data_IF_234209403628
#
_entry.id   IF_234209403628
#
_cell.length_a   1.000
_cell.length_b   1.000
_cell.length_c   1.000
_cell.angle_alpha   90.00
_cell.angle_beta   90.00
_cell.angle_gamma   90.00
#
_symmetry.space_group_name_H-M   'P 1'
#
loop_
_entity.id
_entity.type
_entity.pdbx_description
1 polymer ?
#
# COMPACT_ATOMS: atom_id res chain seq x y z
N UNK A 1 16.08 25.95 -17.55
CA UNK A 1 16.44 26.21 -17.08
C UNK A 1 16.58 26.34 -17.24
N UNK A 2 16.39 26.62 -17.18
CA UNK A 2 16.97 25.98 -17.06
C UNK A 2 16.85 25.58 -17.25
N UNK A 3 16.71 25.01 -16.86
CA UNK A 3 16.79 24.51 -16.88
C UNK A 3 16.77 24.29 -17.17
N UNK A 4 16.32 24.31 -17.30
CA UNK A 4 16.87 23.88 -17.39
C UNK A 4 17.13 23.26 -17.34
N UNK A 5 17.17 22.81 -16.97
CA UNK A 5 17.34 22.72 -16.97
C UNK A 5 17.44 22.08 -16.74
N UNK A 6 17.52 21.86 -16.93
CA UNK A 6 18.01 21.55 -16.52
C UNK A 6 18.03 20.71 -16.33
N UNK A 7 17.55 20.74 -15.62
CA UNK A 7 18.41 20.72 -16.11
C UNK A 7 19.04 20.23 -15.86
N UNK A 8 18.44 19.87 -15.74
CA UNK A 8 19.50 20.21 -16.13
C UNK A 8 19.52 19.74 -16.10
N UNK A 9 19.40 19.56 -16.13
CA UNK A 9 20.40 19.00 -16.54
C UNK A 9 20.52 18.99 -16.55
N UNK A 10 20.62 18.86 -16.43
CA UNK A 10 21.57 18.52 -16.01
C UNK A 10 20.87 17.64 -16.77
N UNK A 11 21.11 17.43 -16.07
CA UNK A 11 21.43 16.86 -17.07
C UNK A 11 21.35 16.06 -16.54
N UNK A 12 21.23 15.95 -16.27
CA UNK A 12 21.15 15.16 -16.88
C UNK A 12 20.96 14.93 -16.93
N UNK A 13 21.31 13.95 -16.52
CA UNK A 13 21.04 13.36 -16.65
C UNK A 13 20.54 12.29 -16.82
N UNK A 14 19.85 12.71 -16.61
CA UNK A 14 19.99 11.80 -16.64
C UNK A 14 19.33 11.86 -16.51
N UNK A 15 19.67 11.32 -16.29
CA UNK A 15 19.07 10.50 -16.32
C UNK A 15 18.31 10.44 -15.99
N UNK A 16 17.94 10.62 -15.95
CA UNK A 16 17.17 9.57 -15.49
C UNK A 16 16.32 9.08 -16.01
N UNK A 17 16.31 9.85 -15.58
CA UNK A 17 15.94 9.12 -16.40
C UNK A 17 15.29 8.44 -16.65
N UNK A 18 15.41 8.25 -17.00
CA UNK A 18 14.93 7.99 -17.49
C UNK A 18 14.62 6.97 -17.69
N UNK A 19 14.50 7.16 -17.60
CA UNK A 19 14.58 6.10 -18.10
C UNK A 19 12.89 5.27 -17.93
N UNK A 20 12.04 6.27 -17.38
CA UNK A 20 10.38 5.32 -17.26
C UNK A 20 9.96 5.13 -18.50
N UNK A 21 10.47 5.54 -19.45
CA UNK A 21 10.06 5.29 -20.75
C UNK A 21 10.24 3.70 -21.12
N UNK A 22 11.11 3.24 -20.66
CA UNK A 22 11.60 1.93 -20.45
C UNK A 22 10.48 0.90 -19.58
N UNK A 23 10.48 1.44 -19.05
CA UNK A 23 9.49 0.40 -18.41
C UNK A 23 8.22 0.71 -18.44
N UNK A 24 7.35 0.60 -19.86
CA UNK A 24 6.34 0.96 -20.08
C UNK A 24 5.17 -0.19 -19.71
N UNK A 25 4.10 0.02 -18.78
CA UNK A 25 3.44 -0.65 -17.89
C UNK A 25 2.46 -1.05 -19.00
N UNK A 26 1.88 -2.33 -19.28
CA UNK A 26 0.79 -2.03 -20.87
C UNK A 26 -0.47 -1.77 -19.69
N UNK A 27 -1.25 -0.86 -20.77
CA UNK A 27 -2.45 -0.40 -19.90
C UNK A 27 -3.36 -1.35 -19.43
N UNK A 28 -3.51 -2.60 -19.84
CA UNK A 28 -4.18 -3.56 -18.93
C UNK A 28 -3.45 -3.17 -17.65
N UNK A 29 -2.53 -3.94 -17.48
CA UNK A 29 -1.92 -3.62 -16.17
C UNK A 29 -2.08 -2.47 -15.00
N UNK A 30 -2.28 -1.29 -16.22
CA UNK A 30 -2.26 -0.12 -14.74
C UNK A 30 -4.18 -0.09 -14.55
N UNK A 31 -4.94 -0.64 -15.57
CA UNK A 31 -6.56 -0.36 -15.06
C UNK A 31 -6.38 -1.70 -14.31
N UNK A 32 -5.60 -2.67 -13.63
CA UNK A 32 -5.93 -3.83 -12.88
C UNK A 32 -5.74 -3.10 -11.73
N UNK A 33 -7.03 -3.56 -10.86
CA UNK A 33 -6.97 -3.37 -9.37
C UNK A 33 -7.05 -4.64 -8.66
N UNK A 34 -6.51 -4.75 -7.29
CA UNK A 34 -6.39 -5.47 -6.62
C UNK A 34 -6.85 -5.66 -5.13
N UNK A 35 -7.34 -6.46 -4.60
CA UNK A 35 -8.03 -5.96 -3.63
C UNK A 35 -7.19 -6.55 -2.43
N UNK A 36 -7.29 -5.45 -1.48
CA UNK A 36 -6.33 -5.89 -0.11
C UNK A 36 -6.98 -6.42 1.17
N UNK A 37 -6.90 -7.65 1.98
CA UNK A 37 -6.98 -8.34 2.64
C UNK A 37 -6.94 -8.20 3.96
N UNK A 38 -6.94 -7.86 5.40
CA UNK A 38 -5.87 -8.13 6.21
C UNK A 38 -6.04 -9.43 7.24
N UNK A 39 -5.45 -10.17 7.53
CA UNK A 39 -5.64 -11.37 8.02
C UNK A 39 -5.40 -11.09 9.66
N UNK A 40 -6.10 -11.74 10.52
CA UNK A 40 -6.54 -11.74 12.03
C UNK A 40 -4.91 -12.65 12.03
N UNK A 41 -4.43 -11.91 13.71
CA UNK A 41 -3.84 -13.24 14.47
C UNK A 41 -4.04 -12.76 15.83
N UNK A 42 -3.02 -13.40 16.58
CA UNK A 42 -3.35 -13.46 18.03
C UNK A 42 -2.65 -12.19 19.14
N UNK A 43 -1.56 -11.54 18.26
CA UNK A 43 -0.62 -10.71 18.70
C UNK A 43 -1.12 -9.18 18.64
N UNK A 44 -1.20 -8.70 17.61
CA UNK A 44 -1.43 -7.12 16.73
C UNK A 44 -2.78 -6.75 17.29
N UNK A 45 -2.43 -5.62 18.00
CA UNK A 45 -3.73 -5.32 18.64
C UNK A 45 -4.37 -4.54 18.10
N UNK A 46 -5.44 -4.18 18.58
CA UNK A 46 -6.55 -3.88 17.59
C UNK A 46 -6.32 -1.99 17.31
N UNK A 47 -5.63 -1.11 18.60
CA UNK A 47 -5.05 0.12 18.52
C UNK A 47 -4.28 -0.24 17.42
N UNK A 48 -3.04 -0.52 17.06
CA UNK A 48 -2.26 -0.83 15.89
C UNK A 48 -2.70 -0.86 14.52
N UNK A 49 -4.08 -1.89 14.61
CA UNK A 49 -4.62 -2.18 12.93
C UNK A 49 -5.76 -0.95 13.20
N UNK A 50 -5.88 -0.36 14.10
CA UNK A 50 -7.15 0.86 13.63
C UNK A 50 -6.13 2.38 13.31
N UNK A 51 -4.86 2.27 14.10
CA UNK A 51 -4.31 3.30 13.61
C UNK A 51 -3.45 3.45 11.96
N UNK A 52 -2.78 2.11 11.33
CA UNK A 52 -2.31 1.39 10.71
C UNK A 52 -3.20 1.98 9.29
N UNK A 53 -4.56 1.68 9.31
CA UNK A 53 -5.79 1.34 8.74
C UNK A 53 -6.06 3.23 8.39
N UNK A 54 -5.72 3.98 9.04
CA UNK A 54 -6.18 5.36 9.06
C UNK A 54 -4.78 6.19 8.66
N UNK A 55 -3.79 5.99 9.02
CA UNK A 55 -2.79 6.85 8.45
C UNK A 55 -1.89 6.13 7.23
N UNK A 56 -2.30 4.76 7.09
CA UNK A 56 -1.51 4.04 5.74
C UNK A 56 -2.65 4.27 4.54
N UNK A 57 -3.45 3.56 4.92
CA UNK A 57 -4.63 3.40 3.66
C UNK A 57 -5.42 4.43 3.88
N UNK A 58 -5.20 5.95 4.62
CA UNK A 58 -6.17 6.73 4.68
C UNK A 58 -7.79 5.94 4.64
N UNK A 59 -8.21 5.61 5.57
CA UNK A 59 -9.89 4.73 6.03
C UNK A 59 -10.23 5.98 6.85
N UNK A 60 -11.59 6.26 6.45
CA UNK A 60 -12.02 6.94 7.78
C UNK A 60 -12.19 6.07 9.34
N UNK A 61 -11.64 6.70 10.63
CA UNK A 61 -11.89 6.29 11.49
C UNK A 61 -12.50 5.64 11.72
N UNK A 62 -14.43 5.55 11.97
CA UNK A 62 -15.36 4.87 12.27
C UNK A 62 -15.03 3.49 11.09
N UNK A 63 -14.56 3.46 10.20
CA UNK A 63 -14.61 2.28 9.24
C UNK A 63 -13.05 1.59 9.27
N UNK A 64 -12.20 2.45 9.48
CA UNK A 64 -11.00 1.58 10.61
C UNK A 64 -11.27 0.88 11.49
N UNK A 65 -12.08 1.04 12.83
CA UNK A 65 -13.12 0.45 13.30
C UNK A 65 -13.49 -0.89 13.15
N UNK A 66 -14.60 -0.48 11.97
CA UNK A 66 -15.24 -1.65 11.42
C UNK A 66 -14.72 -2.92 11.01
N UNK A 67 -13.49 -2.33 10.59
CA UNK A 67 -12.46 -3.12 9.71
C UNK A 67 -11.47 -4.14 10.82
N UNK A 68 -11.29 -3.52 11.67
CA UNK A 68 -10.64 -4.31 12.86
C UNK A 68 -11.73 -5.00 13.49
N UNK A 69 -12.55 -4.70 13.89
CA UNK A 69 -13.44 -5.61 14.21
C UNK A 69 -13.85 -6.36 13.31
N UNK A 70 -14.00 -6.46 12.58
CA UNK A 70 -14.60 -7.93 11.39
C UNK A 70 -13.09 -8.54 10.99
N UNK A 71 -12.04 -8.00 11.19
CA UNK A 71 -10.98 -8.90 10.93
C UNK A 71 -11.14 -10.42 12.53
N UNK A 72 -11.24 -9.08 13.72
CA UNK A 72 -11.00 -10.21 14.58
C UNK A 72 -12.17 -11.46 14.94
N UNK A 73 -13.67 -10.69 14.50
CA UNK A 73 -14.29 -11.66 14.91
C UNK A 73 -14.28 -12.81 12.95
N UNK A 74 -14.25 -12.40 12.00
CA UNK A 74 -14.36 -13.50 11.09
C UNK A 74 -12.90 -14.08 10.45
N UNK A 75 -11.16 -13.58 11.17
CA UNK A 75 -10.39 -13.79 10.74
C UNK A 75 -9.99 -13.16 9.33
N UNK A 76 -10.70 -12.27 8.70
CA UNK A 76 -9.97 -11.62 7.92
C UNK A 76 -11.18 -10.55 7.18
N UNK A 77 -11.12 -9.77 6.83
CA UNK A 77 -11.60 -8.45 6.57
C UNK A 77 -11.03 -7.83 5.42
N UNK A 78 -12.32 -7.17 4.56
CA UNK A 78 -11.62 -6.22 3.33
C UNK A 78 -11.09 -4.87 3.38
N UNK A 79 -10.39 -4.69 2.85
CA UNK A 79 -9.36 -3.40 3.43
C UNK A 79 -9.67 -2.45 2.15
N UNK A 80 -9.17 -2.52 1.10
CA UNK A 80 -9.47 -1.42 -0.11
C UNK A 80 -9.33 -2.01 -1.43
N UNK A 81 -9.24 -1.60 -2.77
CA UNK A 81 -9.01 -1.79 -4.11
C UNK A 81 -7.96 -1.23 -4.43
N UNK A 82 -7.02 -1.15 -5.07
CA UNK A 82 -5.82 -0.41 -5.24
C UNK A 82 -5.13 -1.03 -6.08
N UNK A 83 -4.44 0.01 -7.20
CA UNK A 83 -3.33 -0.68 -8.50
C UNK A 83 -2.50 -1.66 -7.79
N UNK A 84 -1.71 -2.55 -8.43
CA UNK A 84 -1.02 -3.42 -7.61
C UNK A 84 0.44 -2.68 -6.95
N UNK A 85 0.74 -1.85 -7.23
CA UNK A 85 1.91 -0.96 -6.62
C UNK A 85 1.38 -0.36 -5.45
N UNK A 86 0.84 0.55 -5.27
CA UNK A 86 0.19 1.05 -4.36
C UNK A 86 -0.34 0.11 -3.26
N UNK A 87 -0.87 -1.05 -3.41
CA UNK A 87 -1.41 -1.64 -2.48
C UNK A 87 -0.29 -2.47 -2.09
N UNK A 88 0.86 -3.00 -3.07
CA UNK A 88 1.88 -3.73 -2.49
C UNK A 88 2.80 -2.49 -1.18
N UNK A 89 2.83 -1.19 -1.95
CA UNK A 89 3.73 0.16 -0.79
C UNK A 89 2.85 -0.13 0.48
N UNK A 90 1.76 0.17 0.41
CA UNK A 90 0.78 0.52 1.65
C UNK A 90 0.84 -0.44 2.26
N UNK A 91 0.90 -2.01 2.12
CA UNK A 91 1.21 -3.51 2.75
C UNK A 91 2.41 -3.11 3.41
N UNK A 92 3.50 -2.86 2.42
CA UNK A 92 4.62 -3.25 2.81
C UNK A 92 4.87 -2.55 4.38
N UNK A 93 4.28 -0.87 4.25
CA UNK A 93 4.86 -0.07 5.34
C UNK A 93 3.92 -0.31 6.30
N UNK A 94 2.81 -0.95 6.18
CA UNK A 94 2.26 -1.57 7.45
C UNK A 94 2.80 -2.89 8.08
N UNK A 95 3.34 -3.88 7.35
CA UNK A 95 3.34 -5.02 7.64
C UNK A 95 5.32 -4.93 8.24
N UNK A 96 5.81 -3.67 7.68
CA UNK A 96 7.34 -3.42 8.38
C UNK A 96 7.09 -2.68 9.68
N UNK A 97 5.92 -1.61 9.87
CA UNK A 97 6.20 -0.88 11.10
C UNK A 97 5.38 -1.75 12.45
N UNK A 98 4.63 -2.97 11.53
CA UNK A 98 4.20 -4.07 12.58
C UNK A 98 5.50 -4.94 13.18
N UNK A 99 6.09 -5.18 12.31
CA UNK A 99 7.37 -5.91 12.63
C UNK A 99 8.01 -5.65 13.71
N UNK A 100 8.53 -3.91 13.71
CA UNK A 100 8.76 -3.31 14.90
C UNK A 100 8.39 -3.22 15.51
N UNK A 101 6.62 -3.73 16.33
CA UNK A 101 6.24 -3.67 17.24
C UNK A 101 6.43 -5.12 17.60
N UNK A 102 6.82 -5.83 17.08
CA UNK A 102 6.87 -7.82 17.33
C UNK A 102 5.59 -8.16 16.67
N UNK A 103 5.07 -7.33 16.02
CA UNK A 103 2.97 -8.02 15.76
C UNK A 103 3.89 -8.51 14.72
N UNK A 104 2.80 -10.16 14.25
CA UNK A 104 2.85 -11.11 12.96
C UNK A 104 2.07 -10.35 11.95
N UNK A 105 1.67 -9.03 11.99
CA UNK A 105 0.12 -8.70 10.74
C UNK A 105 0.58 -8.63 9.51
N UNK A 106 -0.40 -9.72 8.82
CA UNK A 106 -0.67 -9.92 7.62
C UNK A 106 -1.64 -9.42 6.69
N UNK A 107 -1.24 -9.17 5.26
CA UNK A 107 -1.98 -8.63 4.66
C UNK A 107 -2.24 -10.03 3.20
N UNK A 108 -3.14 -10.11 2.89
CA UNK A 108 -3.09 -10.46 1.00
C UNK A 108 -3.64 -9.42 0.22
N UNK A 109 -2.95 -9.64 -0.96
CA UNK A 109 -3.21 -8.94 -2.21
C UNK A 109 -3.91 -10.16 -3.45
N UNK A 110 -4.64 -9.63 -3.64
CA UNK A 110 -5.51 -10.78 -4.92
C UNK A 110 -6.26 -9.89 -6.01
N UNK A 111 -6.25 -10.27 -6.95
CA UNK A 111 -6.91 -9.46 -8.18
C UNK A 111 -8.44 -9.29 -7.73
N UNK A 112 -9.02 -8.31 -8.50
CA UNK A 112 -9.97 -8.00 -8.03
C UNK A 112 -11.02 -8.99 -9.20
N UNK A 113 -11.93 -9.55 -9.11
CA UNK A 113 -12.34 -10.02 -10.34
C UNK A 113 -13.32 -11.07 -9.60
#
# INVERSE_FOLDING_TARGET
MSEVVPLDTVDAPAKPIIDFELVTIPEEELEKLYRVIILNDDVTTFEFVILALIVVFEIEESRAEAIAWETHTRGEAYVATLPLEEAKEKVFRVQYAAREQGYPLEFVIEPEE
#
